data_IF_105729105582
#
_entry.id   IF_105729105582
#
_cell.length_a   1.000
_cell.length_b   1.000
_cell.length_c   1.000
_cell.angle_alpha   90.00
_cell.angle_beta   90.00
_cell.angle_gamma   90.00
#
_symmetry.space_group_name_H-M   'P 1'
#
loop_
_entity.id
_entity.type
_entity.pdbx_description
1 polymer ?
#
# COMPACT_ATOMS: atom_id res chain seq x y z
N UNK A 1 3.41 20.66 -13.89
CA UNK A 1 2.15 21.14 -13.07
C UNK A 1 1.21 19.76 -13.67
N UNK A 2 1.08 19.72 -12.03
CA UNK A 2 -0.21 18.56 -12.03
C UNK A 2 -1.80 19.85 -12.41
N UNK A 3 -2.71 18.17 -12.79
CA UNK A 3 -3.61 18.67 -13.49
C UNK A 3 -4.88 18.89 -12.11
N UNK A 4 -4.45 18.51 -11.05
CA UNK A 4 -5.29 19.05 -10.35
C UNK A 4 -4.08 19.33 -8.55
N UNK A 5 -4.99 20.49 -8.04
CA UNK A 5 -4.39 20.97 -7.14
C UNK A 5 -3.98 19.75 -5.54
N UNK A 6 -2.55 20.04 -4.87
CA UNK A 6 -2.24 19.01 -4.10
C UNK A 6 -2.84 19.33 -2.91
N UNK A 7 -4.04 20.17 -2.85
CA UNK A 7 -4.34 20.68 -1.33
C UNK A 7 -6.10 20.04 -1.75
N UNK A 8 -6.54 19.70 -2.85
CA UNK A 8 -7.43 19.05 -3.35
C UNK A 8 -7.43 17.26 -3.67
N UNK A 9 -6.26 16.68 -3.14
CA UNK A 9 -5.72 15.84 -3.07
C UNK A 9 -6.27 14.92 -1.86
N UNK A 10 -7.11 14.32 -1.14
CA UNK A 10 -7.92 13.87 0.17
C UNK A 10 -6.97 12.88 0.68
N UNK A 11 -6.44 11.91 -0.37
CA UNK A 11 -5.86 10.54 0.37
C UNK A 11 -4.82 10.17 -0.83
N UNK A 12 -4.11 9.87 -1.03
CA UNK A 12 -3.14 9.12 -2.34
C UNK A 12 -2.42 7.62 -1.69
N UNK A 13 -3.52 6.84 -2.14
CA UNK A 13 -3.13 5.45 -2.34
C UNK A 13 -1.91 5.07 -3.19
N UNK A 14 -0.84 4.62 -3.28
CA UNK A 14 0.30 3.86 -3.98
C UNK A 14 -0.13 2.58 -3.84
N UNK A 15 0.16 1.90 -4.85
CA UNK A 15 0.24 0.17 -5.11
C UNK A 15 1.32 -0.40 -5.81
N UNK A 16 2.37 -0.73 -4.89
CA UNK A 16 3.28 -1.50 -6.17
C UNK A 16 4.17 -2.65 -5.12
N UNK A 17 4.10 -3.36 -6.26
CA UNK A 17 4.27 -4.97 -5.68
C UNK A 17 3.20 -5.13 -4.98
N UNK A 18 2.23 -5.17 -5.53
CA UNK A 18 1.15 -6.48 -4.51
C UNK A 18 0.57 -7.70 -4.49
N UNK A 19 1.60 -8.32 -5.25
CA UNK A 19 1.25 -9.90 -5.98
C UNK A 19 2.27 -10.50 -5.51
N UNK A 20 2.44 -10.97 -4.05
CA UNK A 20 3.15 -12.14 -3.21
C UNK A 20 2.43 -12.55 -2.34
N UNK A 21 2.72 -13.74 -1.39
CA UNK A 21 2.07 -14.43 -0.72
C UNK A 21 2.78 -14.20 0.77
N UNK A 22 3.01 -13.20 1.37
CA UNK A 22 3.41 -12.19 2.73
C UNK A 22 1.80 -12.84 3.58
N UNK A 23 2.09 -12.96 4.17
CA UNK A 23 0.61 -12.68 5.14
C UNK A 23 0.31 -11.63 5.88
N UNK A 24 1.63 -10.33 5.66
CA UNK A 24 1.73 -9.08 6.19
C UNK A 24 1.69 -8.45 4.97
N UNK A 25 0.38 -7.18 4.92
CA UNK A 25 1.07 -6.04 4.18
C UNK A 25 1.76 -5.03 4.43
N UNK A 26 3.11 -4.78 3.65
CA UNK A 26 4.02 -2.89 4.06
C UNK A 26 3.08 -1.87 3.77
N UNK A 27 2.94 -1.27 4.82
CA UNK A 27 2.20 0.23 4.63
C UNK A 27 3.12 1.02 5.82
N UNK A 28 3.59 1.92 4.68
CA UNK A 28 4.52 3.23 4.31
C UNK A 28 3.35 4.37 4.58
N UNK A 29 3.36 4.82 5.76
CA UNK A 29 2.55 6.44 5.70
C UNK A 29 3.56 7.19 6.34
N UNK A 30 3.05 8.92 5.64
CA UNK A 30 3.56 9.70 6.46
C UNK A 30 2.75 10.05 7.52
N UNK A 31 2.95 11.43 8.09
CA UNK A 31 2.44 12.14 9.21
C UNK A 31 0.72 12.41 9.13
N UNK A 32 0.81 13.35 8.13
CA UNK A 32 -0.74 13.40 7.06
C UNK A 32 -1.55 12.15 6.88
N UNK A 33 -1.18 10.83 6.69
CA UNK A 33 -1.88 9.29 6.74
C UNK A 33 -2.20 8.75 7.89
N UNK A 34 -1.90 9.27 8.70
CA UNK A 34 -2.14 8.62 9.99
C UNK A 34 -3.42 8.32 10.53
N UNK A 35 -3.75 9.95 9.94
CA UNK A 35 -6.00 9.05 10.51
C UNK A 35 -6.55 7.96 9.38
N UNK A 36 -6.45 7.86 7.86
CA UNK A 36 -6.46 6.78 7.46
C UNK A 36 -5.56 5.29 7.47
N UNK A 37 -4.49 5.71 7.87
CA UNK A 37 -3.62 4.45 8.84
C UNK A 37 -4.41 3.59 9.56
N UNK A 38 -5.15 4.64 10.62
CA UNK A 38 -5.97 4.12 11.58
C UNK A 38 -7.41 3.56 11.53
N UNK A 39 -7.72 3.39 10.29
CA UNK A 39 -8.88 3.56 9.69
C UNK A 39 -8.74 1.57 8.80
N UNK A 40 -7.58 2.46 8.39
CA UNK A 40 -7.34 0.84 7.59
C UNK A 40 -7.36 -0.48 8.87
N UNK A 41 -6.15 -0.20 10.02
CA UNK A 41 -5.69 -1.01 10.90
C UNK A 41 -7.64 -1.63 11.90
N UNK A 42 -8.33 -0.67 11.69
CA UNK A 42 -9.90 -1.12 12.21
C UNK A 42 -10.70 -2.16 11.32
N UNK A 43 -10.30 -1.54 10.40
CA UNK A 43 -10.79 -2.44 8.59
C UNK A 43 -10.65 -3.94 9.08
N UNK A 44 -9.52 -3.96 8.82
CA UNK A 44 -8.11 -5.49 9.19
C UNK A 44 -8.48 -5.96 10.20
N UNK A 45 -8.73 -5.45 11.38
CA UNK A 45 -8.78 -6.02 12.43
C UNK A 45 -10.52 -6.33 12.31
N UNK A 46 -11.39 -6.11 11.75
CA UNK A 46 -12.90 -6.68 11.42
C UNK A 46 -13.01 -7.84 10.27
N UNK A 47 -12.51 -7.38 9.43
CA UNK A 47 -12.17 -8.00 8.37
C UNK A 47 -11.31 -9.41 8.12
N UNK A 48 -10.17 -9.25 8.88
CA UNK A 48 -8.96 -9.92 8.91
C UNK A 48 -8.70 -10.33 7.75
N UNK A 49 -8.09 -9.46 6.61
CA UNK A 49 -7.86 -9.41 5.11
C UNK A 49 -6.11 -9.81 5.56
N UNK A 50 -5.62 -9.07 6.45
CA UNK A 50 -4.08 -9.37 6.57
C UNK A 50 -3.98 -9.91 7.66
N UNK A 51 -2.71 -10.81 8.47
CA UNK A 51 -2.34 -11.42 9.70
C UNK A 51 -1.94 -9.53 10.04
N UNK A 52 -1.29 -8.99 9.64
CA UNK A 52 -0.76 -7.80 10.40
C UNK A 52 -0.66 -6.23 8.91
N UNK A 53 -0.85 -5.54 9.37
CA UNK A 53 -0.76 -4.07 8.19
C UNK A 53 0.82 -3.70 9.27
N UNK A 54 1.49 -3.95 8.53
CA UNK A 54 3.17 -3.56 8.94
C UNK A 54 3.25 -2.29 8.15
N UNK A 55 3.32 -1.16 9.64
CA UNK A 55 3.54 0.28 9.35
C UNK A 55 5.01 0.44 9.50
N UNK A 56 5.34 0.98 8.12
CA UNK A 56 6.70 0.95 7.98
C UNK A 56 6.87 2.89 8.04
N UNK A 57 8.24 3.55 8.59
CA UNK A 57 8.58 4.82 8.41
C UNK A 57 8.66 5.11 6.65
N UNK A 58 8.20 6.63 6.44
CA UNK A 58 8.04 6.98 4.68
C UNK A 58 9.56 6.32 4.19
N UNK A 59 9.57 6.26 3.25
CA UNK A 59 10.74 6.03 1.98
C UNK A 59 10.92 6.29 0.70
N UNK A 60 11.44 7.16 0.19
CA UNK A 60 12.14 7.67 -1.17
C UNK A 60 12.25 6.51 -2.04
N UNK A 61 11.26 5.67 -2.47
CA UNK A 61 11.22 4.25 -2.98
C UNK A 61 10.28 3.76 -3.94
N UNK A 62 9.42 4.96 -4.21
CA UNK A 62 8.32 4.77 -4.89
C UNK A 62 7.32 5.86 -5.16
N UNK A 63 6.29 5.96 -5.87
CA UNK A 63 5.97 6.92 -6.56
C UNK A 63 4.65 7.72 -5.50
N UNK A 64 4.67 7.65 -3.97
CA UNK A 64 4.12 8.26 -3.41
C UNK A 64 5.09 9.35 -2.67
N UNK A 65 6.28 9.56 -2.66
CA UNK A 65 7.05 10.07 -1.81
C UNK A 65 7.17 11.56 -2.36
N UNK A 66 6.93 11.67 -3.83
CA UNK A 66 6.94 13.15 -4.29
C UNK A 66 5.76 14.28 -3.81
N UNK A 67 4.39 13.22 -3.43
CA UNK A 67 3.21 13.86 -2.62
C UNK A 67 3.04 13.43 -1.27
N UNK A 68 3.91 12.21 -0.46
CA UNK A 68 4.12 12.68 0.84
C UNK A 68 4.82 13.20 1.28
N UNK A 69 5.84 14.10 0.57
CA UNK A 69 6.94 15.10 1.20
C UNK A 69 5.98 16.45 1.25
N UNK A 70 5.26 16.85 0.33
CA UNK A 70 4.32 17.98 -0.09
C UNK A 70 3.01 18.07 0.87
N UNK A 71 3.14 17.28 2.09
CA UNK A 71 2.14 17.33 2.95
C UNK A 71 0.59 16.05 2.56
N UNK A 72 0.91 15.92 1.52
CA UNK A 72 -0.54 15.42 1.00
C UNK A 72 -0.85 14.05 1.94
N UNK A 73 -1.64 13.58 2.48
CA UNK A 73 -1.85 12.57 3.60
C UNK A 73 -2.03 11.42 2.17
N UNK A 74 -0.87 10.28 2.42
CA UNK A 74 -0.42 8.69 1.89
C UNK A 74 -0.46 8.06 2.21
N UNK A 75 -0.39 7.03 1.58
CA UNK A 75 -0.09 5.25 2.04
C UNK A 75 0.65 4.93 1.18
N UNK A 76 1.31 4.07 1.14
CA UNK A 76 1.59 3.58 0.04
C UNK A 76 1.93 1.45 0.73
N UNK A 77 1.39 0.64 -0.02
CA UNK A 77 1.28 -0.92 -0.10
C UNK A 77 2.14 -1.75 -0.43
N UNK A 78 2.49 -2.32 0.04
CA UNK A 78 3.84 -3.34 -0.58
C UNK A 78 3.66 -5.04 -0.01
N UNK A 79 3.62 -5.81 -1.03
CA UNK A 79 3.56 -7.18 -0.18
C UNK A 79 4.82 -7.89 0.01
N UNK A 80 6.01 -7.35 0.69
CA UNK A 80 7.68 -7.68 0.32
C UNK A 80 7.69 -8.60 1.29
N UNK A 81 8.59 -9.57 0.74
CA UNK A 81 8.93 -11.26 1.88
C UNK A 81 8.62 -12.46 1.48
N UNK A 82 7.55 -12.27 0.46
CA UNK A 82 7.11 -13.29 0.03
C UNK A 82 7.78 -14.21 -1.19
N UNK A 83 7.35 -15.09 -1.28
CA UNK A 83 8.10 -16.40 -2.46
C UNK A 83 8.78 -15.88 -4.02
N UNK A 84 7.48 -14.95 -4.19
CA UNK A 84 7.88 -14.07 -5.49
C UNK A 84 9.03 -12.32 -5.53
N UNK A 85 9.42 -12.34 -4.36
CA UNK A 85 9.64 -11.16 -3.84
C UNK A 85 11.26 -11.28 -4.54
N UNK A 86 11.91 -12.61 -4.30
CA UNK A 86 13.32 -13.27 -4.81
C UNK A 86 13.79 -13.06 -6.33
N UNK A 87 12.40 -12.64 -7.16
CA UNK A 87 12.42 -12.42 -8.19
C UNK A 87 12.94 -11.02 -8.79
N UNK A 88 12.79 -9.85 -7.78
CA UNK A 88 12.80 -8.47 -7.47
C UNK A 88 13.81 -7.68 -8.41
N UNK A 89 13.45 -7.26 -9.35
CA UNK A 89 14.91 -6.39 -10.11
C UNK A 89 15.36 -7.17 -10.60
N UNK A 90 15.41 -9.06 -11.34
CA UNK A 90 16.13 -9.78 -11.72
C UNK A 90 15.42 -9.71 -13.53
N UNK A 91 16.23 -10.79 -14.18
CA UNK A 91 15.35 -11.21 -15.62
C UNK A 91 14.00 -12.11 -15.10
N UNK A 92 14.30 -12.53 -14.04
CA UNK A 92 12.78 -13.66 -13.29
C UNK A 92 11.66 -12.94 -13.33
N UNK A 93 11.46 -12.08 -13.24
CA UNK A 93 10.63 -11.07 -12.58
C UNK A 93 9.45 -11.38 -13.80
N UNK A 94 9.00 -12.22 -14.10
CA UNK A 94 7.66 -12.27 -15.28
C UNK A 94 6.77 -12.78 -14.78
N UNK A 95 5.57 -12.91 -15.66
CA UNK A 95 4.33 -13.00 -14.65
C UNK A 95 4.16 -14.46 -14.56
N UNK A 96 4.64 -15.10 -14.91
CA UNK A 96 4.76 -17.04 -14.19
C UNK A 96 5.64 -16.95 -13.28
N UNK A 97 5.88 -16.24 -12.45
CA UNK A 97 6.59 -16.13 -11.15
C UNK A 97 5.84 -15.29 -10.58
N UNK A 98 4.96 -14.63 -10.81
CA UNK A 98 3.92 -13.66 -10.16
C UNK A 98 2.88 -14.52 -8.75
N UNK A 99 2.70 -14.53 -7.96
CA UNK A 99 2.13 -14.90 -6.75
C UNK A 99 0.99 -13.58 -6.22
N UNK A 100 -0.61 -14.09 -6.84
CA UNK A 100 -1.35 -13.37 -6.44
C UNK A 100 -2.28 -13.48 -5.72
N UNK A 101 -1.54 -13.86 -4.27
CA UNK A 101 -2.36 -14.45 -3.27
C UNK A 101 -2.98 -13.06 -2.10
N UNK A 102 -2.05 -12.22 -2.27
CA UNK A 102 -2.26 -11.28 -1.70
C UNK A 102 -3.29 -9.73 -2.76
N UNK A 103 -3.16 -10.06 -3.91
CA UNK A 103 -4.02 -8.91 -4.52
C UNK A 103 -5.47 -8.87 -4.50
N UNK A 104 -6.73 -10.29 -4.05
CA UNK A 104 -7.78 -9.90 -3.40
C UNK A 104 -7.49 -9.53 -2.47
N UNK A 105 -7.11 -9.80 -1.20
CA UNK A 105 -7.32 -9.00 0.06
C UNK A 105 -6.72 -7.32 0.13
N UNK A 106 -5.80 -7.31 -0.57
CA UNK A 106 -5.37 -5.93 -0.85
C UNK A 106 -6.44 -5.39 -1.72
N UNK A 107 -7.42 -5.49 -2.72
CA UNK A 107 -8.23 -4.73 -3.64
C UNK A 107 -9.60 -4.61 -2.53
N UNK A 108 -9.83 -5.70 -1.37
CA UNK A 108 -10.87 -5.49 -0.82
C UNK A 108 -10.84 -5.17 0.19
N UNK A 109 -9.69 -4.53 1.01
CA UNK A 109 -9.02 -3.67 2.00
C UNK A 109 -9.10 -1.88 1.52
N UNK A 110 -8.76 -2.02 0.22
CA UNK A 110 -9.17 -0.79 0.11
C UNK A 110 -10.29 -0.47 -0.80
N UNK A 111 -11.19 -1.26 -1.34
CA UNK A 111 -12.47 -0.92 -1.21
C UNK A 111 -13.10 -0.40 -0.02
N UNK A 112 -13.07 -1.20 0.94
CA UNK A 112 -13.59 -0.70 2.41
C UNK A 112 -13.17 0.49 2.99
N UNK A 113 -11.80 0.62 3.11
CA UNK A 113 -11.11 2.22 3.42
C UNK A 113 -11.76 3.20 2.31
N UNK A 114 -12.12 3.19 0.97
CA UNK A 114 -12.75 3.81 0.07
C UNK A 114 -13.95 4.47 0.65
N UNK A 115 -14.81 3.11 0.86
CA UNK A 115 -15.78 3.38 1.65
C UNK A 115 -16.65 4.27 2.76
N UNK A 116 -15.63 3.96 3.27
CA UNK A 116 -15.64 4.60 4.73
C UNK A 116 -14.45 5.63 5.35
N UNK A 117 -13.95 6.26 4.28
CA UNK A 117 -12.79 7.31 4.51
C UNK A 117 -13.57 8.72 3.85
#
# INVERSE_FOLDING_TARGET
HPTVALEDVRYLVNLDMIADNNPALYCEVNTEGERGFALLEDINTTEHYFEKLDRQPLADNSDHYPFAVRGVPTIFFMNEGGDAFKYYHTIYDTFENCILCSYEPTFRLIVDFISKY
#
